data_IF_374355497232
#
_entry.id   IF_374355497232
#
_cell.length_a   1.000
_cell.length_b   1.000
_cell.length_c   1.000
_cell.angle_alpha   90.00
_cell.angle_beta   90.00
_cell.angle_gamma   90.00
#
_symmetry.space_group_name_H-M   'P 1'
#
loop_
_entity.id
_entity.type
_entity.pdbx_description
1 polymer ?
#
# COMPACT_ATOMS: atom_id res chain seq x y z
N UNK A 1 8.29 17.01 -1.63
CA UNK A 1 7.82 15.82 -0.90
C UNK A 1 6.79 14.76 -1.54
N UNK A 2 6.84 14.14 -1.34
CA UNK A 2 6.09 12.22 -1.91
C UNK A 2 4.56 12.27 -1.07
N UNK A 3 4.73 12.84 -0.18
CA UNK A 3 3.34 13.73 0.61
C UNK A 3 2.17 13.73 0.15
N UNK A 4 1.74 14.58 -1.29
CA UNK A 4 1.18 14.60 -2.01
C UNK A 4 0.45 13.78 -2.48
N UNK A 5 0.99 12.32 -3.37
CA UNK A 5 0.43 11.29 -4.09
C UNK A 5 0.04 10.36 -2.73
N UNK A 6 0.93 10.21 -1.44
CA UNK A 6 0.82 9.18 -0.13
C UNK A 6 -0.83 9.53 0.02
N UNK A 7 -1.03 10.97 0.15
CA UNK A 7 -2.15 11.41 0.78
C UNK A 7 -3.46 10.92 0.11
N UNK A 8 -3.07 10.69 -1.50
CA UNK A 8 -4.41 9.72 -1.80
C UNK A 8 -4.99 8.55 -1.69
N UNK A 9 -3.90 7.96 -1.20
CA UNK A 9 -3.66 6.28 -1.09
C UNK A 9 -4.82 5.85 -0.17
N UNK A 10 -5.08 6.71 1.23
CA UNK A 10 -5.96 6.15 2.47
C UNK A 10 -7.29 6.06 1.98
N UNK A 11 -7.74 7.16 0.86
CA UNK A 11 -9.07 6.82 0.11
C UNK A 11 -9.47 5.70 -0.89
N UNK A 12 -8.08 5.60 -1.99
CA UNK A 12 -8.05 4.34 -2.85
C UNK A 12 -8.11 3.24 -2.41
N UNK A 13 -7.52 3.00 -0.69
CA UNK A 13 -7.68 1.34 -0.25
C UNK A 13 -8.71 1.60 0.30
N UNK A 14 -9.42 2.42 1.18
CA UNK A 14 -10.72 2.21 1.72
C UNK A 14 -11.81 2.10 0.46
N UNK A 15 -12.04 3.00 -0.56
CA UNK A 15 -12.89 2.67 -1.45
C UNK A 15 -12.75 0.85 -1.83
N UNK A 16 -11.55 0.60 -2.47
CA UNK A 16 -10.84 -0.76 -2.62
C UNK A 16 -11.73 -1.74 -1.41
N UNK A 17 -11.34 -1.56 -0.45
CA UNK A 17 -11.60 -2.17 0.67
C UNK A 17 -13.39 -2.62 0.89
N UNK A 18 -13.70 -1.57 1.06
CA UNK A 18 -15.57 -1.44 0.99
C UNK A 18 -16.17 -2.63 -0.45
N UNK A 19 -15.44 -2.16 -1.65
CA UNK A 19 -15.71 -2.88 -2.66
C UNK A 19 -15.94 -4.62 -2.48
N UNK A 20 -14.52 -4.87 -2.24
CA UNK A 20 -14.11 -6.12 -2.07
C UNK A 20 -14.19 -7.04 -0.70
N UNK A 21 -15.26 -5.96 0.35
CA UNK A 21 -15.91 -6.74 1.27
C UNK A 21 -14.24 -6.89 2.45
N UNK A 22 -13.03 -6.38 2.23
CA UNK A 22 -12.30 -6.72 3.16
C UNK A 22 -11.79 -5.59 4.17
N UNK A 23 -11.22 -5.74 5.31
CA UNK A 23 -10.74 -4.91 6.22
C UNK A 23 -8.89 -5.03 6.14
N UNK A 24 -9.00 -3.79 5.78
CA UNK A 24 -7.77 -3.30 5.53
C UNK A 24 -6.65 -1.91 6.18
N UNK A 25 -6.01 -2.16 7.04
CA UNK A 25 -5.18 -1.00 6.96
C UNK A 25 -3.92 -0.26 6.49
N UNK A 26 -3.55 0.79 5.81
CA UNK A 26 -3.11 1.67 5.34
C UNK A 26 -1.84 2.28 6.16
N UNK A 27 -1.01 2.15 6.47
CA UNK A 27 0.23 2.21 7.30
C UNK A 27 1.10 3.30 6.03
N UNK A 28 1.52 4.39 6.62
CA UNK A 28 2.33 5.26 5.13
C UNK A 28 3.43 5.84 6.00
N UNK A 29 4.78 5.53 5.41
CA UNK A 29 6.06 5.89 6.35
C UNK A 29 7.11 6.57 5.52
N UNK A 30 7.60 7.81 6.45
CA UNK A 30 8.76 8.74 5.17
C UNK A 30 8.03 9.20 4.22
N UNK A 31 6.32 10.16 4.37
CA UNK A 31 5.85 10.64 3.50
C UNK A 31 6.55 12.11 2.96
N UNK A 32 7.42 12.45 3.97
CA UNK A 32 8.24 13.90 4.26
C UNK A 32 9.18 13.31 3.36
N UNK A 33 9.71 12.35 2.60
CA UNK A 33 10.62 12.10 1.71
C UNK A 33 10.75 13.15 0.07
N UNK A 34 11.61 13.65 0.06
CA UNK A 34 11.58 15.04 -1.20
C UNK A 34 12.28 14.23 -2.23
N UNK A 35 11.11 13.73 -3.08
CA UNK A 35 11.42 13.70 -4.65
C UNK A 35 10.97 14.47 -5.69
N UNK A 36 11.40 14.28 -7.07
CA UNK A 36 11.40 15.33 -8.29
C UNK A 36 9.78 15.02 -8.49
N UNK A 37 9.05 16.30 -8.82
CA UNK A 37 7.77 16.41 -8.69
C UNK A 37 6.85 15.49 -9.97
N UNK A 38 8.00 15.81 -11.22
CA UNK A 38 7.95 14.92 -12.51
C UNK A 38 8.05 13.43 -12.31
N UNK A 39 9.08 12.60 -11.36
CA UNK A 39 9.07 11.39 -10.70
C UNK A 39 7.77 10.42 -10.08
N UNK A 40 7.44 11.76 -9.06
CA UNK A 40 6.09 11.80 -8.28
C UNK A 40 4.93 11.66 -8.86
N UNK A 41 4.45 12.01 -10.29
CA UNK A 41 3.89 12.30 -11.10
C UNK A 41 3.76 10.88 -11.89
N UNK A 42 5.06 10.61 -12.42
CA UNK A 42 4.89 9.49 -13.00
C UNK A 42 5.21 8.12 -12.34
N UNK A 43 5.14 8.23 -11.31
CA UNK A 43 5.22 6.95 -9.96
C UNK A 43 3.53 6.68 -9.59
N UNK A 44 2.70 8.22 -9.59
CA UNK A 44 1.95 7.99 -8.74
C UNK A 44 0.82 6.88 -9.21
N UNK A 45 0.96 6.32 -10.89
CA UNK A 45 -0.16 5.64 -11.33
C UNK A 45 0.62 4.42 -11.11
N UNK A 46 1.72 4.01 -11.54
CA UNK A 46 2.43 2.65 -10.84
C UNK A 46 2.42 2.22 -9.25
N UNK A 47 2.38 3.22 -8.32
CA UNK A 47 2.08 3.30 -6.84
C UNK A 47 0.75 2.56 -6.68
N UNK A 48 -0.41 3.43 -7.34
CA UNK A 48 -1.78 2.70 -7.27
C UNK A 48 -2.18 1.52 -8.01
N UNK A 49 -1.51 0.81 -8.84
CA UNK A 49 -1.62 -0.68 -9.61
C UNK A 49 -0.66 -1.40 -8.50
N UNK A 50 0.24 -0.83 -7.79
CA UNK A 50 0.88 -2.15 -6.68
C UNK A 50 -0.29 -2.05 -5.68
N UNK A 51 -0.29 -1.08 -5.17
CA UNK A 51 -1.14 -1.15 -3.54
C UNK A 51 -2.83 -1.70 -3.93
N UNK A 52 -3.67 -1.27 -4.97
CA UNK A 52 -4.53 -1.87 -5.62
C UNK A 52 -3.88 -3.71 -6.17
N UNK A 53 -2.98 -4.46 -6.05
CA UNK A 53 -2.50 -5.79 -6.31
C UNK A 53 -1.98 -6.41 -5.14
N UNK A 54 -1.75 -5.34 -4.05
CA UNK A 54 -1.80 -5.95 -2.62
C UNK A 54 -3.60 -6.02 -2.15
N UNK A 55 -4.10 -5.48 -2.33
CA UNK A 55 -5.15 -5.15 -1.79
C UNK A 55 -5.72 -6.05 -2.45
N UNK A 56 -6.19 -6.44 -3.86
CA UNK A 56 -6.92 -7.25 -4.69
C UNK A 56 -6.65 -8.99 -4.40
N UNK A 57 -5.17 -8.73 -4.53
CA UNK A 57 -4.71 -10.67 -4.74
C UNK A 57 -3.90 -10.75 -3.36
N UNK A 58 -2.64 -9.89 -2.63
CA UNK A 58 -2.68 -10.58 -1.59
C UNK A 58 -3.44 -10.19 -0.42
N UNK A 59 -3.91 -9.28 0.16
CA UNK A 59 -4.96 -9.80 1.36
C UNK A 59 -5.79 -10.98 1.53
N UNK A 60 -6.43 -12.00 2.03
CA UNK A 60 -6.92 -12.64 1.98
C UNK A 60 -8.31 -11.89 1.96
N UNK A 61 -9.51 -13.00 2.60
CA UNK A 61 -10.37 -12.35 3.05
C UNK A 61 -10.48 -12.25 4.45
N UNK A 62 -11.60 -11.52 5.16
CA UNK A 62 -11.13 -11.19 6.71
C UNK A 62 -11.40 -12.82 7.14
N UNK A 63 -12.62 -13.69 6.98
CA UNK A 63 -13.21 -15.25 7.52
C UNK A 63 -11.66 -16.53 7.03
N UNK A 64 -10.81 -15.87 6.11
CA UNK A 64 -9.82 -17.04 5.36
C UNK A 64 -8.76 -16.26 6.27
N UNK A 65 -8.30 -15.59 7.01
CA UNK A 65 -7.30 -14.88 7.30
C UNK A 65 -7.26 -15.29 8.87
N UNK A 66 -8.74 -15.50 9.64
CA UNK A 66 -8.78 -15.50 10.87
C UNK A 66 -8.94 -17.32 10.84
N UNK A 67 -9.09 -17.87 10.03
CA UNK A 67 -9.04 -19.68 9.51
C UNK A 67 -7.93 -19.52 9.86
N UNK A 68 -6.52 -18.84 8.88
CA UNK A 68 -5.11 -19.43 8.89
C UNK A 68 -4.69 -18.52 10.03
N UNK A 69 -5.10 -18.15 11.48
CA UNK A 69 -4.45 -18.25 12.22
C UNK A 69 -4.38 -16.05 12.38
N UNK A 70 -4.30 -15.76 11.44
CA UNK A 70 -4.49 -14.78 10.83
C UNK A 70 -4.66 -12.95 11.89
N UNK A 71 -4.68 -11.91 11.54
CA UNK A 71 -5.49 -10.81 11.94
C UNK A 71 -6.64 -10.68 10.73
N UNK A 72 -7.62 -10.81 11.16
CA UNK A 72 -8.91 -10.34 10.36
C UNK A 72 -8.53 -9.09 9.26
N UNK A 73 -8.46 -7.92 9.98
CA UNK A 73 -7.69 -6.60 9.04
C UNK A 73 -6.87 -7.02 8.70
N UNK A 74 -6.55 -6.69 7.12
CA UNK A 74 -4.72 -6.67 6.65
C UNK A 74 -4.28 -5.66 6.96
N UNK A 75 -2.92 -5.92 6.71
CA UNK A 75 -2.03 -4.46 6.71
C UNK A 75 -1.16 -4.68 5.69
N UNK A 76 -1.44 -3.02 5.02
CA UNK A 76 -0.28 -2.69 3.79
C UNK A 76 0.17 -1.56 4.06
N UNK A 77 1.95 -2.20 3.77
CA UNK A 77 2.70 -0.70 4.61
C UNK A 77 3.59 -0.01 3.20
N UNK A 78 3.10 1.05 3.11
CA UNK A 78 3.38 2.07 2.18
C UNK A 78 4.97 3.03 2.53
N UNK A 79 6.13 2.66 1.95
CA UNK A 79 7.24 3.15 3.03
C UNK A 79 8.14 3.81 1.77
N UNK A 80 8.74 5.19 2.25
CA UNK A 80 9.73 5.88 1.19
C UNK A 80 10.69 5.84 2.04
N UNK A 81 12.16 6.01 1.82
CA UNK A 81 13.32 6.21 2.40
C UNK A 81 13.97 6.31 1.63
N UNK A 82 15.54 7.47 1.61
CA UNK A 82 16.76 7.82 1.15
C UNK A 82 17.58 6.92 1.23
N UNK A 83 17.90 6.21 0.54
CA UNK A 83 19.25 5.71 0.84
C UNK A 83 20.25 6.49 -0.01
N UNK A 84 21.24 6.89 0.01
CA UNK A 84 21.93 7.39 -0.49
C UNK A 84 21.58 8.19 -1.61
N UNK A 85 22.06 7.78 -2.81
CA UNK A 85 21.69 8.73 -3.77
C UNK A 85 20.49 8.59 -4.48
N UNK A 86 19.91 6.86 -3.86
CA UNK A 86 18.41 6.23 -4.26
C UNK A 86 17.25 6.65 -3.34
N UNK A 87 16.35 7.03 -4.07
CA UNK A 87 15.14 6.93 -3.06
C UNK A 87 14.56 4.66 -2.75
N UNK A 88 14.59 4.50 -1.69
CA UNK A 88 13.96 3.44 -1.50
C UNK A 88 12.04 3.37 -1.43
N UNK A 89 11.76 2.80 -2.25
CA UNK A 89 10.10 2.90 -2.34
C UNK A 89 9.90 1.02 -1.55
N UNK A 90 9.03 1.29 -0.89
CA UNK A 90 8.30 -0.37 -0.70
C UNK A 90 7.10 -0.52 0.05
N UNK A 91 6.34 -1.30 -0.90
CA UNK A 91 4.92 -1.72 -0.52
C UNK A 91 5.29 -3.37 0.13
N UNK A 92 4.52 -3.22 1.16
CA UNK A 92 4.62 -4.57 1.68
C UNK A 92 3.13 -5.01 2.01
N UNK A 93 2.52 -6.05 2.42
CA UNK A 93 1.61 -6.29 2.15
C UNK A 93 1.92 -7.66 3.56
N UNK A 94 0.72 -8.39 4.44
CA UNK A 94 0.30 -9.15 5.46
C UNK A 94 -0.19 -10.81 4.64
N UNK A 95 -0.45 -10.10 3.68
CA UNK A 95 -1.30 -11.30 2.75
C UNK A 95 -0.44 -12.65 2.97
N UNK A 96 -1.27 -13.42 1.52
CA UNK A 96 -1.00 -15.15 1.58
C UNK A 96 0.07 -14.66 0.54
N UNK A 97 1.16 -13.90 -0.33
CA UNK A 97 2.03 -14.23 -0.82
C UNK A 97 1.78 -14.17 -2.27
N UNK A 98 2.91 -13.99 -3.04
CA UNK A 98 2.88 -14.71 -4.51
C UNK A 98 2.65 -16.10 -4.54
N UNK A 99 2.15 -16.85 -5.50
CA UNK A 99 1.80 -18.24 -5.94
C UNK A 99 2.38 -17.90 -7.29
#
# INVERSE_FOLDING_TARGET
>A
PIKKVFGRFPRVVRDLARSLKKEINLNLVGEDTDLDKNLVEALADPLVHLVRNSVDHGIEMPDEREASGKKRTGTVTLSASQEGDHILLTIEDDGKGMD
#
